data_IF_961989536675
#
_entry.id   IF_961989536675
#
_cell.length_a   1.000
_cell.length_b   1.000
_cell.length_c   1.000
_cell.angle_alpha   90.00
_cell.angle_beta   90.00
_cell.angle_gamma   90.00
#
_symmetry.space_group_name_H-M   'P 1'
#
loop_
_entity.id
_entity.type
_entity.pdbx_description
1 polymer ?
#
# COMPACT_ATOMS: atom_id res chain seq x y z
N UNK A 1 17.22 30.68 17.24
CA UNK A 1 16.76 31.60 18.72
C UNK A 1 17.34 32.23 19.35
N UNK A 2 17.86 33.64 18.65
CA UNK A 2 18.83 34.00 19.83
C UNK A 2 18.33 35.15 21.07
N UNK A 3 17.13 34.74 21.02
CA UNK A 3 16.68 36.09 21.94
C UNK A 3 15.81 35.19 22.88
N UNK A 4 15.47 33.70 23.15
CA UNK A 4 14.64 33.21 24.36
C UNK A 4 15.64 33.29 25.20
N UNK A 5 14.92 33.32 26.56
CA UNK A 5 16.24 32.89 27.33
C UNK A 5 16.11 31.72 28.16
N UNK A 6 17.21 30.67 28.34
CA UNK A 6 17.56 29.91 28.88
C UNK A 6 16.61 29.22 29.33
N UNK A 7 16.18 29.64 30.13
CA UNK A 7 15.07 28.97 31.01
C UNK A 7 14.02 28.34 30.34
N UNK A 8 13.83 29.02 29.07
CA UNK A 8 12.86 28.61 28.37
C UNK A 8 12.65 26.72 27.22
N UNK A 9 14.30 26.69 27.31
CA UNK A 9 14.88 25.54 26.64
C UNK A 9 15.06 24.57 27.20
N UNK A 10 15.36 24.80 28.58
CA UNK A 10 15.40 23.99 29.58
C UNK A 10 13.89 23.62 30.21
N UNK A 11 12.79 24.59 29.92
CA UNK A 11 11.35 23.70 30.00
C UNK A 11 11.22 23.02 28.54
N UNK A 12 11.59 23.33 27.56
CA UNK A 12 11.50 22.51 26.51
C UNK A 12 12.21 21.26 26.41
N UNK A 13 13.49 21.06 27.24
CA UNK A 13 14.03 19.50 27.56
C UNK A 13 13.35 19.13 28.76
N UNK A 14 12.51 19.59 29.31
CA UNK A 14 11.64 18.81 30.44
C UNK A 14 10.69 18.09 29.72
N UNK A 15 10.00 18.89 28.70
CA UNK A 15 8.60 18.54 28.25
C UNK A 15 8.69 17.32 28.10
N UNK A 16 7.51 16.55 28.55
CA UNK A 16 6.91 15.41 28.09
C UNK A 16 5.35 15.02 28.00
N UNK A 17 4.62 13.93 27.72
CA UNK A 17 3.33 13.81 27.21
C UNK A 17 2.74 12.70 28.63
N UNK A 18 3.27 13.26 29.72
CA UNK A 18 3.23 12.09 30.52
C UNK A 18 1.64 12.86 31.60
N UNK A 19 1.70 13.66 31.83
CA UNK A 19 0.00 14.52 32.04
C UNK A 19 -0.84 14.75 31.42
N UNK A 20 -0.87 14.24 30.20
CA UNK A 20 -1.43 14.29 28.91
C UNK A 20 -2.52 12.98 29.00
N UNK A 21 -4.02 13.54 28.97
CA UNK A 21 -4.77 12.93 28.87
C UNK A 21 -5.74 12.24 27.16
N UNK A 22 -6.03 11.57 26.33
CA UNK A 22 -6.24 11.52 25.67
C UNK A 22 -7.60 10.60 24.99
N UNK A 23 -8.81 10.94 25.27
CA UNK A 23 -10.06 10.01 24.70
C UNK A 23 -10.24 10.22 23.13
N UNK A 24 -10.56 9.38 22.82
CA UNK A 24 -10.67 9.27 21.19
C UNK A 24 -11.95 8.08 20.93
N UNK A 25 -12.43 8.24 19.64
CA UNK A 25 -13.69 7.64 19.10
C UNK A 25 -12.86 5.95 18.59
N UNK A 26 -12.89 4.74 18.94
CA UNK A 26 -12.17 3.36 18.41
C UNK A 26 -11.92 3.68 17.02
N UNK A 27 -11.05 2.93 16.37
CA UNK A 27 -10.52 2.84 14.97
C UNK A 27 -11.87 2.50 14.34
N UNK A 28 -12.38 2.47 12.91
CA UNK A 28 -13.23 1.68 11.96
C UNK A 28 -14.37 2.47 12.37
N UNK A 29 -14.67 2.93 13.76
CA UNK A 29 -16.42 3.95 13.66
C UNK A 29 -16.94 4.70 12.61
N UNK A 30 -17.51 5.37 12.29
CA UNK A 30 -18.04 5.69 11.41
C UNK A 30 -18.53 7.56 12.06
N UNK A 31 -17.77 8.60 11.56
CA UNK A 31 -17.78 9.74 11.75
C UNK A 31 -18.65 10.79 11.58
N UNK A 32 -18.85 11.75 11.86
CA UNK A 32 -19.97 12.94 11.60
C UNK A 32 -19.50 14.13 11.78
N UNK A 33 -19.36 15.40 10.80
CA UNK A 33 -18.99 16.71 10.97
C UNK A 33 -19.62 17.32 12.49
N UNK A 34 -18.84 18.00 13.19
CA UNK A 34 -19.10 18.85 14.11
C UNK A 34 -19.58 17.83 15.81
N UNK A 35 -18.98 16.46 15.82
CA UNK A 35 -18.78 15.26 16.93
C UNK A 35 -17.21 15.44 16.89
N UNK A 36 -16.91 15.70 18.15
CA UNK A 36 -15.45 15.55 18.54
C UNK A 36 -15.24 13.91 18.45
N UNK A 37 -14.00 13.94 17.19
CA UNK A 37 -13.31 12.78 17.45
C UNK A 37 -12.49 12.29 18.15
N UNK A 38 -11.57 13.34 19.13
CA UNK A 38 -10.86 12.85 19.40
C UNK A 38 -11.06 14.68 20.71
N UNK A 39 -10.64 14.05 22.11
CA UNK A 39 -10.41 15.39 23.08
C UNK A 39 -8.97 15.31 23.74
N UNK A 40 -8.28 15.85 23.84
CA UNK A 40 -6.57 16.05 24.77
C UNK A 40 -6.75 16.57 25.54
N UNK A 41 -6.83 16.35 26.86
CA UNK A 41 -6.69 17.01 28.15
C UNK A 41 -4.83 16.95 28.71
N UNK A 42 -4.56 18.61 29.15
CA UNK A 42 -3.37 18.77 29.97
C UNK A 42 -3.07 19.69 30.16
N UNK A 43 -1.47 20.01 30.01
CA UNK A 43 -1.12 21.16 30.19
C UNK A 43 -0.96 22.06 28.90
N UNK A 44 -1.67 23.04 29.09
CA UNK A 44 -1.66 23.91 27.74
C UNK A 44 -0.79 23.82 26.47
N UNK A 45 0.64 24.52 27.20
CA UNK A 45 1.79 24.43 25.86
C UNK A 45 2.12 23.08 25.39
N UNK A 46 1.97 22.19 26.04
CA UNK A 46 2.13 20.49 26.06
C UNK A 46 1.07 19.90 24.74
N UNK A 47 -0.43 20.13 24.90
CA UNK A 47 -1.28 20.06 24.24
C UNK A 47 -1.19 20.84 23.01
N UNK A 48 -0.66 22.77 22.93
CA UNK A 48 -0.82 22.88 21.94
C UNK A 48 0.30 22.35 21.18
N UNK A 49 1.22 22.10 21.01
CA UNK A 49 2.23 21.44 20.31
C UNK A 49 1.75 19.90 19.56
N UNK A 50 0.89 19.44 20.42
CA UNK A 50 0.30 17.95 19.71
C UNK A 50 -1.09 18.60 18.44
N UNK A 51 -1.34 19.44 18.49
CA UNK A 51 -2.46 20.18 17.65
C UNK A 51 -1.66 19.49 16.49
N UNK A 52 -0.46 20.01 15.62
CA UNK A 52 -0.30 19.60 14.16
C UNK A 52 -0.40 18.00 14.31
N UNK A 53 0.46 17.37 14.67
CA UNK A 53 0.48 16.21 14.69
C UNK A 53 -0.19 15.33 14.59
N UNK A 54 -1.41 15.50 15.63
CA UNK A 54 -3.08 14.84 15.48
C UNK A 54 -3.60 15.50 14.61
N UNK A 55 -3.41 16.69 14.00
CA UNK A 55 -3.97 16.86 13.35
C UNK A 55 -3.70 16.01 12.02
N UNK A 56 -2.60 16.03 11.45
CA UNK A 56 -1.36 15.30 10.27
C UNK A 56 -2.01 13.91 10.06
N UNK A 57 -2.17 13.03 11.26
CA UNK A 57 -2.67 11.69 11.36
C UNK A 57 -3.29 11.39 11.22
N UNK A 58 -5.22 12.10 11.94
CA UNK A 58 -5.99 12.12 12.29
C UNK A 58 -6.67 12.17 10.69
N UNK A 59 -6.24 13.58 10.15
CA UNK A 59 -7.27 13.56 8.99
C UNK A 59 -6.31 12.60 7.80
N UNK A 60 -5.19 12.38 7.58
CA UNK A 60 -4.71 11.61 6.71
C UNK A 60 -5.49 10.21 6.73
N UNK A 61 -5.60 9.71 8.11
CA UNK A 61 -6.01 8.42 8.32
C UNK A 61 -7.64 8.07 7.94
N UNK A 62 -7.88 8.57 8.26
CA UNK A 62 -9.70 9.27 8.18
C UNK A 62 -9.99 9.42 6.60
N UNK A 63 -9.24 10.18 6.00
CA UNK A 63 -9.54 10.52 4.33
C UNK A 63 -9.17 9.45 3.91
N UNK A 64 -8.04 8.50 3.92
CA UNK A 64 -7.86 7.40 3.18
C UNK A 64 -8.79 5.89 3.18
N UNK A 65 -9.32 6.21 4.56
CA UNK A 65 -10.29 4.84 5.35
C UNK A 65 -11.83 5.34 4.36
N UNK A 66 -11.88 6.19 4.39
CA UNK A 66 -13.69 6.80 3.85
C UNK A 66 -13.67 6.44 2.55
N UNK A 67 -12.47 6.91 1.78
CA UNK A 67 -12.11 6.38 0.24
C UNK A 67 -11.76 5.27 0.10
N UNK A 68 -11.43 4.37 0.65
CA UNK A 68 -11.44 3.14 0.61
C UNK A 68 -12.53 2.07 0.79
N UNK A 69 -13.11 3.09 1.55
CA UNK A 69 -14.89 2.52 1.80
C UNK A 69 -15.88 2.80 0.80
N UNK A 70 -15.61 4.09 0.12
CA UNK A 70 -16.01 4.68 -1.01
C UNK A 70 -16.12 3.50 -2.03
N UNK A 71 -15.04 3.49 -2.44
CA UNK A 71 -14.27 1.91 -3.56
C UNK A 71 -15.13 0.66 -2.87
N UNK A 72 -15.05 0.25 -1.82
CA UNK A 72 -15.63 -1.25 -1.29
C UNK A 72 -17.33 -1.04 -1.80
N UNK A 73 -17.67 -0.10 -0.93
CA UNK A 73 -19.42 0.38 -1.42
C UNK A 73 -19.21 0.22 -2.87
N UNK A 74 -19.14 0.89 -4.10
CA UNK A 74 -19.11 1.02 -5.36
C UNK A 74 -18.77 -0.84 -5.90
N UNK A 75 -17.55 -1.00 -5.07
CA UNK A 75 -16.91 -2.35 -5.96
C UNK A 75 -18.11 -3.58 -5.52
N UNK A 76 -18.81 -3.77 -4.37
CA UNK A 76 -19.92 -4.18 -3.57
C UNK A 76 -18.70 -5.67 -3.08
N UNK A 77 -18.82 -6.33 -2.38
CA UNK A 77 -18.51 -7.82 -1.62
C UNK A 77 -17.53 -8.51 -2.80
N UNK A 78 -18.63 -8.88 -3.61
CA UNK A 78 -17.95 -10.01 -4.18
C UNK A 78 -16.26 -10.02 -5.22
N UNK A 79 -15.93 -8.77 -4.97
CA UNK A 79 -14.80 -8.23 -5.88
C UNK A 79 -14.14 -7.91 -4.92
N UNK A 80 -12.89 -8.43 -5.48
CA UNK A 80 -10.96 -8.51 -4.40
C UNK A 80 -10.45 -7.53 -5.13
N UNK A 81 -10.73 -6.25 -3.97
CA UNK A 81 -10.08 -4.94 -4.24
C UNK A 81 -8.29 -5.01 -3.52
N UNK A 82 -7.64 -4.21 -4.42
CA UNK A 82 -6.47 -4.32 -3.93
C UNK A 82 -5.40 -3.24 -3.96
N UNK A 83 -4.62 -2.66 -2.86
CA UNK A 83 -4.12 -1.39 -2.81
C UNK A 83 -2.51 -1.24 -3.15
N UNK A 84 -2.66 -0.57 -4.68
CA UNK A 84 -1.32 -0.79 -5.26
C UNK A 84 -0.76 1.17 -5.50
N UNK A 85 -0.95 1.74 -4.37
CA UNK A 85 -0.82 3.13 -4.47
C UNK A 85 0.47 3.48 -4.00
N UNK A 86 1.47 2.12 -3.64
CA UNK A 86 2.21 2.67 -3.04
C UNK A 86 3.41 3.97 -3.23
N UNK A 87 3.79 3.74 -4.59
CA UNK A 87 4.53 4.81 -5.32
C UNK A 87 4.14 5.65 -5.74
N UNK A 88 3.12 6.41 -5.28
CA UNK A 88 2.41 7.48 -5.32
C UNK A 88 2.03 8.32 -4.01
N UNK A 89 2.38 7.51 -2.57
CA UNK A 89 2.08 7.89 -1.61
C UNK A 89 2.67 9.09 -0.88
N UNK A 90 2.34 9.56 -0.31
CA UNK A 90 3.22 11.41 -0.11
C UNK A 90 4.25 11.09 1.27
N UNK A 91 5.72 11.39 1.18
CA UNK A 91 6.52 11.07 1.97
C UNK A 91 6.81 9.54 2.51
N UNK A 92 7.74 9.25 3.88
CA UNK A 92 8.02 7.86 3.85
C UNK A 92 7.70 7.33 5.03
N UNK A 93 6.23 7.79 5.41
CA UNK A 93 4.78 7.29 6.10
C UNK A 93 4.15 7.02 4.95
N UNK A 94 3.70 7.52 4.58
CA UNK A 94 2.12 7.83 3.83
C UNK A 94 1.61 5.99 2.89
N UNK A 95 3.28 5.42 2.62
CA UNK A 95 3.05 4.51 1.82
C UNK A 95 2.45 3.41 2.63
N UNK A 96 3.09 3.07 3.85
CA UNK A 96 2.52 2.39 5.22
C UNK A 96 1.54 2.79 5.83
N UNK A 97 1.51 3.89 6.12
CA UNK A 97 -0.28 4.53 6.31
C UNK A 97 -1.21 4.42 5.66
N UNK A 98 -1.06 4.69 4.23
CA UNK A 98 -2.09 4.37 3.24
C UNK A 98 -2.65 2.77 3.12
N UNK A 99 -1.70 1.98 2.97
CA UNK A 99 -1.98 0.44 2.77
C UNK A 99 -2.68 0.19 4.27
N UNK A 100 -2.33 0.33 5.60
CA UNK A 100 -2.95 -0.08 6.73
C UNK A 100 -5.04 0.71 6.53
N UNK A 101 -5.23 1.96 6.11
CA UNK A 101 -6.25 2.83 6.04
C UNK A 101 -7.01 2.00 5.31
N UNK A 102 -6.64 1.83 4.07
CA UNK A 102 -6.69 1.31 2.98
C UNK A 102 -7.58 -0.33 3.04
N UNK A 103 -6.84 -0.78 3.44
CA UNK A 103 -7.37 -2.18 4.46
C UNK A 103 -8.35 -2.25 5.33
N UNK A 104 -8.13 -1.48 6.30
CA UNK A 104 -9.30 -1.18 7.20
C UNK A 104 -10.70 -0.21 6.63
N UNK A 105 -10.65 0.37 5.46
CA UNK A 105 -11.80 0.48 4.46
C UNK A 105 -12.14 -0.02 4.19
N UNK A 106 -12.05 -1.73 3.76
CA UNK A 106 -12.25 -2.76 3.49
C UNK A 106 -11.84 -3.29 2.18
N UNK A 107 -10.54 -2.61 1.74
CA UNK A 107 -9.70 -3.58 0.67
C UNK A 107 -8.93 -4.77 1.04
N UNK A 108 -9.05 -5.73 0.58
CA UNK A 108 -8.56 -6.99 0.69
C UNK A 108 -7.15 -7.16 0.91
N UNK A 109 -6.12 -6.65 0.04
CA UNK A 109 -4.67 -6.78 0.14
C UNK A 109 -4.30 -5.53 -0.31
N UNK A 110 -2.35 -5.37 0.03
CA UNK A 110 -1.63 -4.61 -0.66
C UNK A 110 -0.69 -5.03 -1.42
N UNK A 111 -0.25 -4.41 -2.06
CA UNK A 111 1.15 -4.85 -2.20
C UNK A 111 2.89 -4.49 -1.96
N UNK A 112 2.09 -3.23 -0.58
CA UNK A 112 3.34 -3.57 0.48
C UNK A 112 3.52 -3.92 1.48
N UNK A 113 4.74 -5.00 1.10
CA UNK A 113 4.96 -5.59 2.23
C UNK A 113 5.52 -5.05 3.51
N UNK A 114 6.13 -3.78 3.89
CA UNK A 114 6.53 -3.33 5.03
C UNK A 114 4.98 -3.74 5.93
N UNK A 115 3.82 -2.98 5.33
CA UNK A 115 3.01 -2.74 6.03
C UNK A 115 2.21 -3.91 6.07
N UNK A 116 2.37 -5.27 5.39
CA UNK A 116 2.39 -6.63 5.46
C UNK A 116 2.59 -7.19 6.62
N UNK A 117 3.86 -6.81 6.95
CA UNK A 117 5.02 -7.33 8.02
C UNK A 117 4.34 -6.32 9.26
N UNK A 118 4.16 -5.26 8.91
CA UNK A 118 3.67 -4.35 10.63
C UNK A 118 2.46 -4.66 10.76
N UNK A 119 1.30 -4.90 10.19
CA UNK A 119 -0.02 -4.87 9.94
C UNK A 119 -0.62 -6.49 9.99
N UNK A 120 -0.01 -7.50 9.54
CA UNK A 120 -0.33 -8.36 8.76
C UNK A 120 -1.58 -8.29 7.83
N UNK A 121 -1.55 -7.51 6.84
CA UNK A 121 -2.17 -6.90 5.79
C UNK A 121 -1.97 -7.81 4.60
N UNK A 122 -2.95 -9.13 3.87
CA UNK A 122 -2.36 -10.11 2.90
C UNK A 122 -1.41 -8.78 2.15
N UNK A 123 -0.53 -9.57 1.42
CA UNK A 123 -0.08 -9.29 0.22
C UNK A 123 -0.25 -9.92 -0.91
N UNK A 124 -0.98 -9.11 -2.03
CA UNK A 124 -0.50 -9.70 -3.53
C UNK A 124 0.32 -8.46 -4.47
N UNK A 125 0.98 -9.30 -5.13
CA UNK A 125 2.05 -8.28 -6.25
C UNK A 125 2.51 -9.38 -7.76
N UNK A 126 2.47 -8.35 -8.09
CA UNK A 126 2.81 -9.44 -9.89
C UNK A 126 4.49 -9.13 -9.84
N UNK A 127 5.22 -9.39 -11.06
CA UNK A 127 6.16 -8.79 -11.70
C UNK A 127 5.94 -7.67 -12.15
N UNK A 128 6.76 -6.64 -12.63
CA UNK A 128 6.89 -5.67 -12.83
C UNK A 128 7.34 -5.83 -14.82
N UNK A 129 6.64 -4.20 -15.23
CA UNK A 129 7.00 -4.03 -16.75
C UNK A 129 8.53 -4.03 -16.94
N UNK A 130 9.56 -3.26 -15.90
CA UNK A 130 10.62 -3.27 -16.20
C UNK A 130 11.16 -5.13 -16.25
N UNK A 131 10.76 -5.38 -15.13
CA UNK A 131 11.34 -7.27 -15.18
C UNK A 131 11.01 -8.14 -16.38
N UNK A 132 10.20 -7.58 -17.77
CA UNK A 132 9.78 -7.78 -18.82
C UNK A 132 10.81 -7.14 -19.52
N UNK A 133 10.61 -5.75 -19.68
CA UNK A 133 11.84 -4.72 -20.69
C UNK A 133 13.03 -5.36 -20.48
N UNK A 134 13.45 -5.85 -19.46
CA UNK A 134 14.73 -6.18 -19.22
C UNK A 134 15.47 -7.28 -19.92
N UNK A 135 14.37 -8.40 -20.64
CA UNK A 135 15.09 -8.98 -21.75
C UNK A 135 14.82 -8.46 -22.91
N UNK A 136 16.22 -8.59 -24.01
CA UNK A 136 16.17 -8.60 -25.30
C UNK A 136 16.38 -9.62 -26.20
N UNK A 137 16.00 -11.03 -25.29
CA UNK A 137 15.53 -12.26 -26.36
C UNK A 137 15.53 -13.79 -25.38
N UNK A 138 15.16 -14.34 -26.23
CA UNK A 138 15.14 -15.83 -25.15
C UNK A 138 16.75 -16.39 -24.90
N UNK A 139 17.71 -15.86 -25.57
CA UNK A 139 18.82 -16.47 -25.01
C UNK A 139 19.57 -15.66 -23.75
N UNK A 140 19.00 -14.53 -23.44
CA UNK A 140 19.52 -14.71 -21.46
C UNK A 140 18.70 -15.20 -20.79
N UNK A 141 17.76 -15.77 -21.15
CA UNK A 141 16.84 -17.15 -20.34
C UNK A 141 17.94 -18.11 -19.96
N UNK A 142 18.56 -17.84 -18.53
CA UNK A 142 19.34 -18.93 -18.33
C UNK A 142 18.99 -20.44 -17.69
N UNK A 143 17.52 -20.54 -16.84
CA UNK A 143 17.24 -21.53 -16.56
C UNK A 143 16.25 -22.02 -17.47
N UNK A 144 16.30 -22.72 -18.36
CA UNK A 144 14.96 -23.36 -18.94
C UNK A 144 14.26 -24.47 -18.48
N UNK A 145 14.93 -25.44 -17.61
CA UNK A 145 13.81 -26.22 -16.31
C UNK A 145 12.62 -25.45 -16.06
N UNK A 146 11.38 -26.05 -15.93
CA UNK A 146 10.18 -26.14 -15.18
C UNK A 146 9.60 -27.26 -15.07
N UNK A 147 9.87 -27.33 -13.84
CA UNK A 147 9.09 -28.46 -12.69
C UNK A 147 7.63 -27.96 -12.46
N UNK A 148 6.81 -29.16 -12.57
CA UNK A 148 5.40 -29.25 -12.60
C UNK A 148 4.94 -29.15 -10.86
N UNK A 149 4.09 -28.46 -10.61
CA UNK A 149 3.61 -27.86 -9.43
C UNK A 149 3.23 -28.86 -8.02
N UNK A 150 3.21 -30.42 -8.80
CA UNK A 150 3.24 -31.04 -8.25
C UNK A 150 4.68 -31.99 -7.75
N UNK A 151 5.48 -31.65 -8.83
CA UNK A 151 6.83 -31.90 -8.69
C UNK A 151 7.23 -33.42 -9.38
N UNK A 152 6.09 -33.57 -10.12
CA UNK A 152 6.62 -35.47 -10.42
C UNK A 152 6.70 -35.46 -12.03
N UNK A 153 6.98 -34.14 -12.61
CA UNK A 153 7.32 -34.18 -13.99
C UNK A 153 8.43 -33.28 -14.20
N UNK A 154 9.44 -33.08 -15.36
CA UNK A 154 10.23 -31.77 -15.54
C UNK A 154 10.64 -31.33 -16.94
N UNK A 155 10.00 -30.38 -17.31
CA UNK A 155 10.74 -29.84 -18.65
C UNK A 155 12.07 -29.14 -18.69
N UNK A 156 12.56 -30.10 -19.59
CA UNK A 156 14.06 -30.06 -19.71
C UNK A 156 14.54 -28.00 -20.21
N UNK A 157 13.29 -27.75 -21.12
CA UNK A 157 12.93 -26.79 -22.28
C UNK A 157 11.91 -26.45 -22.53
N UNK A 158 11.74 -25.58 -21.19
CA UNK A 158 10.43 -25.15 -21.57
C UNK A 158 10.43 -24.06 -22.46
N UNK A 159 11.38 -23.09 -22.97
CA UNK A 159 11.65 -21.95 -23.96
C UNK A 159 11.04 -22.83 -25.43
N UNK A 160 11.68 -24.05 -25.69
CA UNK A 160 11.38 -24.45 -26.89
C UNK A 160 9.72 -25.29 -27.11
N UNK A 161 9.43 -25.45 -25.62
CA UNK A 161 8.29 -25.73 -25.75
C UNK A 161 6.93 -24.85 -25.68
N UNK A 162 7.49 -23.72 -25.12
CA UNK A 162 6.76 -22.44 -25.42
C UNK A 162 6.09 -21.93 -26.81
N UNK A 163 7.80 -21.70 -27.79
CA UNK A 163 7.95 -21.24 -29.06
C UNK A 163 7.23 -22.38 -29.59
N UNK A 164 7.07 -23.96 -29.67
CA UNK A 164 6.09 -25.14 -29.80
C UNK A 164 4.52 -24.51 -29.93
N UNK A 165 4.35 -23.91 -29.05
CA UNK A 165 2.72 -23.75 -28.80
C UNK A 165 2.59 -22.14 -29.20
N UNK A 166 3.53 -21.66 -29.27
CA UNK A 166 3.52 -20.37 -29.99
C UNK A 166 3.15 -20.68 -31.63
N UNK A 167 3.41 -21.60 -32.60
CA UNK A 167 3.34 -21.50 -33.79
C UNK A 167 1.87 -22.16 -33.79
N UNK A 168 1.57 -23.04 -33.12
CA UNK A 168 -0.05 -23.75 -32.66
C UNK A 168 -1.08 -22.65 -32.40
N UNK A 169 -1.06 -21.41 -31.91
CA UNK A 169 -2.08 -20.46 -31.68
C UNK A 169 -1.88 -19.16 -32.44
N UNK A 170 -0.96 -19.35 -33.20
CA UNK A 170 -0.19 -18.32 -34.43
C UNK A 170 -1.73 -18.81 -35.99
N UNK A 171 -1.66 -20.22 -35.80
CA UNK A 171 -2.34 -20.78 -37.04
C UNK A 171 -4.44 -20.54 -36.81
N UNK A 172 -4.10 -20.35 -34.95
CA UNK A 172 -5.53 -20.26 -34.69
C UNK A 172 -6.11 -18.58 -34.65
N UNK A 173 -5.02 -17.73 -34.59
CA UNK A 173 -5.72 -16.56 -34.72
C UNK A 173 -5.69 -15.58 -36.30
N UNK A 174 -6.64 -15.09 -36.13
CA UNK A 174 -6.55 -14.11 -38.03
C UNK A 174 -5.28 -13.18 -37.94
N UNK A 175 -4.97 -12.96 -38.70
CA UNK A 175 -3.88 -12.19 -39.14
C UNK A 175 -3.55 -10.42 -38.83
N UNK A 176 -5.42 -10.26 -38.62
CA UNK A 176 -5.63 -8.79 -38.30
C UNK A 176 -5.29 -8.61 -36.68
N UNK A 177 -5.80 -9.34 -35.74
CA UNK A 177 -5.42 -9.35 -34.84
C UNK A 177 -3.78 -9.32 -33.75
N UNK A 178 -3.43 -10.19 -34.56
CA UNK A 178 -1.84 -10.13 -34.40
C UNK A 178 -0.71 -9.15 -34.52
N UNK A 179 -1.56 -7.95 -35.40
CA UNK A 179 -0.82 -6.31 -35.84
C UNK A 179 -1.40 -5.68 -35.10
N UNK A 180 -2.62 -6.13 -34.09
CA UNK A 180 -2.50 -5.17 -32.90
C UNK A 180 -2.20 -5.24 -31.48
N UNK A 181 -1.72 -6.07 -31.49
CA UNK A 181 -1.04 -6.89 -29.89
C UNK A 181 0.57 -6.59 -30.28
N UNK A 182 1.15 -6.23 -31.25
CA UNK A 182 2.01 -6.12 -31.07
C UNK A 182 2.62 -4.03 -31.48
N UNK A 183 1.79 -3.59 -30.77
CA UNK A 183 1.60 -2.00 -30.40
C UNK A 183 1.19 -1.82 -29.43
#
# INVERSE_FOLDING_TARGET
>A
MPACEDDFFEYLRSIDCSDVEVYAIPEGYAVFPKVPLMRIEGPVAVVQLLETPFLSLVNYASLVTTNAARHRLVAGKSKNLLEFGLRRAQGPDGGISASRYCYMGGFDATSNVAAGRLFGIPIRGTHSHAFVSSFMGLDEITDKTLTSSDGSNTCEDFISLVQNWLIRIQVLLPAQLWKSMLN
#
